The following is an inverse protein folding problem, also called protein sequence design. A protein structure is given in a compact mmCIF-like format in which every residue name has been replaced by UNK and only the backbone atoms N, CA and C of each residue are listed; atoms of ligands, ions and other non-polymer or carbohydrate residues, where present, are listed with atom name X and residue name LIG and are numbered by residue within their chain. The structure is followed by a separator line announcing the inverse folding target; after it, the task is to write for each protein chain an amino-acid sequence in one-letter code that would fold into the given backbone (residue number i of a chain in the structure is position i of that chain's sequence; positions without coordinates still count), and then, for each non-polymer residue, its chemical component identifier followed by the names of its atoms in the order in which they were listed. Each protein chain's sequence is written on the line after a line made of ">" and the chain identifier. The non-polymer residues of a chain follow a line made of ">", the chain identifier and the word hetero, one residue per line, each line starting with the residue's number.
data_IF_345602385351
#
_entry.id   IF_345602385351
#
_cell.length_a   1.000
_cell.length_b   1.000
_cell.length_c   1.000
_cell.angle_alpha   90.00
_cell.angle_beta   90.00
_cell.angle_gamma   90.00
#
_symmetry.space_group_name_H-M   'P 1'
#
loop_
_entity.id
_entity.type
_entity.pdbx_description
1 polymer ?
#
# COMPACT_ATOMS: atom_id res chain seq x y z
N UNK A 1 -51.52 -12.95 -46.15
CA UNK A 1 -51.32 -12.70 -44.85
C UNK A 1 -50.25 -12.70 -44.24
N UNK A 2 -49.52 -11.38 -44.32
CA UNK A 2 -50.14 -9.60 -44.60
C UNK A 2 -50.96 -9.17 -43.33
N UNK A 3 -49.92 -8.69 -42.07
CA UNK A 3 -49.69 -7.71 -41.39
C UNK A 3 -48.55 -7.71 -40.35
N UNK A 4 -47.98 -6.19 -40.49
CA UNK A 4 -47.79 -5.31 -39.84
C UNK A 4 -47.04 -5.22 -38.60
N UNK A 5 -45.79 -4.94 -38.72
CA UNK A 5 -45.30 -4.07 -38.32
C UNK A 5 -45.47 -3.07 -37.19
N UNK A 6 -44.84 -3.08 -36.12
CA UNK A 6 -44.85 -1.70 -34.88
C UNK A 6 -43.51 -1.59 -34.51
N UNK A 7 -42.97 -0.40 -34.76
CA UNK A 7 -41.78 -0.02 -34.76
C UNK A 7 -42.36 1.18 -33.27
N UNK A 8 -41.64 1.28 -31.82
CA UNK A 8 -41.85 1.60 -30.78
C UNK A 8 -40.48 2.42 -30.77
N UNK A 9 -40.79 3.70 -31.28
CA UNK A 9 -39.92 5.27 -31.41
C UNK A 9 -40.36 5.78 -30.21
N UNK A 10 -40.34 5.33 -28.79
CA UNK A 10 -40.20 6.06 -27.54
C UNK A 10 -39.64 7.35 -27.72
N UNK A 11 -40.28 8.74 -27.36
CA UNK A 11 -39.62 10.22 -27.38
C UNK A 11 -39.14 10.24 -25.69
N UNK A 12 -38.05 10.89 -25.30
CA UNK A 12 -37.97 11.08 -24.56
C UNK A 12 -37.83 12.98 -24.15
N UNK A 13 -38.81 13.56 -24.53
CA UNK A 13 -38.02 15.06 -24.29
C UNK A 13 -38.23 15.17 -23.12
N UNK A 14 -36.94 15.60 -22.12
CA UNK A 14 -36.64 16.10 -20.82
C UNK A 14 -37.08 17.44 -20.66
N UNK A 15 -37.90 18.01 -20.06
CA UNK A 15 -38.26 19.06 -19.69
C UNK A 15 -36.84 20.00 -18.74
N UNK A 16 -36.29 20.69 -19.04
CA UNK A 16 -35.42 21.73 -18.25
C UNK A 16 -36.36 22.41 -17.68
N UNK A 17 -36.51 22.19 -15.95
CA UNK A 17 -37.28 23.03 -15.38
C UNK A 17 -35.82 23.79 -14.59
N UNK A 18 -35.87 25.04 -14.67
CA UNK A 18 -35.25 25.72 -14.07
C UNK A 18 -35.76 26.35 -12.85
N UNK A 19 -34.60 25.81 -11.66
CA UNK A 19 -34.61 26.32 -10.56
C UNK A 19 -34.28 27.50 -10.21
N UNK A 20 -34.62 27.92 -9.47
CA UNK A 20 -33.80 29.61 -9.34
C UNK A 20 -32.83 29.60 -8.37
N UNK A 21 -31.99 30.15 -8.69
CA UNK A 21 -30.82 30.50 -7.70
C UNK A 21 -31.09 31.40 -6.28
N UNK A 22 -30.78 29.83 -5.11
CA UNK A 22 -30.79 30.58 -3.83
C UNK A 22 -29.71 31.05 -3.45
N UNK A 23 -29.32 32.24 -3.16
CA UNK A 23 -28.35 33.01 -2.79
C UNK A 23 -27.81 32.51 -1.32
N UNK A 24 -26.65 31.99 -1.19
CA UNK A 24 -25.71 31.84 -0.35
C UNK A 24 -25.03 32.90 0.41
N UNK A 25 -26.56 33.18 1.39
CA UNK A 25 -25.71 34.17 2.66
C UNK A 25 -24.77 33.16 3.40
N UNK A 26 -23.60 33.73 3.67
CA UNK A 26 -22.68 33.12 4.39
C UNK A 26 -23.36 32.87 6.28
N UNK A 27 -23.41 31.96 6.32
CA UNK A 27 -24.01 31.30 7.88
C UNK A 27 -22.73 31.65 8.27
N UNK A 28 -22.81 32.64 9.42
CA UNK A 28 -21.80 33.25 10.12
C UNK A 28 -21.68 32.28 11.71
N UNK A 29 -20.25 31.23 11.66
CA UNK A 29 -20.04 30.61 12.50
C UNK A 29 -20.46 30.78 13.84
N UNK A 30 -21.16 30.13 14.03
CA UNK A 30 -22.23 30.05 15.64
C UNK A 30 -20.78 30.37 16.69
N UNK A 31 -20.88 31.81 17.67
CA UNK A 31 -20.09 31.98 18.44
C UNK A 31 -19.61 30.59 19.71
N UNK A 32 -20.79 29.77 19.68
CA UNK A 32 -21.00 28.47 20.54
C UNK A 32 -19.48 27.44 19.60
N UNK A 33 -19.49 27.05 18.55
CA UNK A 33 -18.50 26.51 17.63
C UNK A 33 -16.80 27.14 18.28
N UNK A 34 -17.11 28.45 17.50
CA UNK A 34 -15.68 29.48 17.70
C UNK A 34 -15.42 28.83 19.74
N UNK A 35 -16.10 29.04 20.85
CA UNK A 35 -15.86 29.30 21.73
C UNK A 35 -15.53 27.31 22.47
N UNK A 36 -16.50 26.51 21.24
CA UNK A 36 -15.87 24.65 21.96
C UNK A 36 -14.61 24.83 21.37
N UNK A 37 -14.48 24.91 20.20
CA UNK A 37 -12.87 24.99 19.63
C UNK A 37 -11.57 25.57 20.20
N UNK A 38 -11.94 26.78 20.82
CA UNK A 38 -10.94 27.41 21.52
C UNK A 38 -11.27 26.64 23.17
N UNK A 39 -12.06 25.92 23.75
CA UNK A 39 -12.09 25.91 25.29
C UNK A 39 -11.25 24.25 24.87
N UNK A 40 -11.38 23.87 23.39
CA UNK A 40 -10.67 22.26 23.71
C UNK A 40 -9.06 22.19 23.38
N UNK A 41 -8.41 23.95 23.03
CA UNK A 41 -7.09 23.91 23.15
C UNK A 41 -6.50 24.33 24.10
N UNK A 42 -7.12 24.98 25.38
CA UNK A 42 -6.80 25.12 26.26
C UNK A 42 -6.08 24.20 27.48
N UNK A 43 -7.43 22.93 27.45
CA UNK A 43 -7.91 22.02 28.26
C UNK A 43 -7.36 20.70 28.09
N UNK A 44 -6.45 20.27 26.91
CA UNK A 44 -5.70 18.66 26.60
C UNK A 44 -4.37 19.24 26.17
N UNK A 45 -3.30 20.15 26.64
CA UNK A 45 -1.91 19.94 27.47
C UNK A 45 -2.30 18.70 28.13
N UNK A 46 -2.15 17.56 27.92
CA UNK A 46 -1.32 16.30 28.25
C UNK A 46 -0.33 16.30 28.75
N UNK A 47 0.93 15.78 29.86
CA UNK A 47 1.75 15.86 29.93
C UNK A 47 3.07 15.26 29.33
N UNK A 48 1.96 14.41 28.23
CA UNK A 48 2.25 13.86 26.91
C UNK A 48 2.53 15.00 25.99
N UNK A 49 1.52 15.62 25.26
CA UNK A 49 1.28 16.47 24.20
C UNK A 49 2.97 17.54 24.64
N UNK A 50 2.96 18.07 25.83
CA UNK A 50 4.03 18.73 26.60
C UNK A 50 5.54 18.46 26.21
N UNK A 51 5.67 16.87 26.55
CA UNK A 51 6.84 16.09 26.09
C UNK A 51 6.89 16.06 24.78
N UNK A 52 6.21 15.84 24.28
CA UNK A 52 6.21 15.84 22.45
C UNK A 52 6.40 17.28 21.73
N UNK A 53 5.86 18.27 22.48
CA UNK A 53 6.05 19.42 22.29
C UNK A 53 8.05 19.94 22.37
N UNK A 54 8.43 19.46 23.55
CA UNK A 54 10.08 19.90 23.97
C UNK A 54 10.69 19.04 22.84
N UNK A 55 9.94 17.55 22.62
CA UNK A 55 10.51 16.93 21.83
C UNK A 55 11.32 17.59 20.97
N UNK A 56 9.87 18.15 19.83
CA UNK A 56 9.68 18.59 18.29
C UNK A 56 10.63 19.76 18.35
N UNK A 57 10.57 20.98 19.49
CA UNK A 57 11.07 22.02 19.46
C UNK A 57 12.55 22.01 19.58
N UNK A 58 12.83 20.96 20.14
CA UNK A 58 14.57 20.05 20.33
C UNK A 58 15.06 19.41 18.89
N UNK A 59 14.23 19.22 18.02
CA UNK A 59 14.43 18.70 16.78
C UNK A 59 15.01 19.25 15.92
N UNK A 60 15.77 18.95 15.04
CA UNK A 60 16.91 20.35 14.05
C UNK A 60 15.76 19.54 12.43
N UNK A 61 15.34 20.59 11.89
CA UNK A 61 15.09 19.44 10.66
C UNK A 61 15.46 18.79 9.82
N UNK A 62 15.03 17.49 9.49
CA UNK A 62 16.33 16.82 8.79
C UNK A 62 16.83 17.88 7.15
N UNK A 63 18.09 17.78 7.49
CA UNK A 63 19.12 18.38 6.12
C UNK A 63 19.01 17.05 5.19
N UNK A 64 19.21 17.79 3.77
CA UNK A 64 18.96 16.59 2.31
C UNK A 64 20.12 16.00 2.42
N UNK A 65 21.17 16.18 2.87
CA UNK A 65 22.76 15.84 2.74
C UNK A 65 22.76 14.39 3.64
N UNK A 66 21.91 14.42 5.00
CA UNK A 66 21.96 13.91 5.82
C UNK A 66 20.81 12.76 5.41
N UNK A 67 19.36 12.95 5.16
CA UNK A 67 18.68 12.39 4.41
C UNK A 67 18.88 11.53 3.16
N UNK A 68 20.11 12.22 2.75
CA UNK A 68 20.76 11.27 1.07
C UNK A 68 21.69 10.03 1.98
N UNK A 69 22.20 10.23 3.26
CA UNK A 69 23.16 9.26 3.88
C UNK A 69 22.17 8.39 3.99
N UNK A 70 20.55 8.34 4.94
CA UNK A 70 20.00 7.45 4.98
C UNK A 70 18.80 6.53 4.42
N UNK A 71 19.10 7.09 2.93
CA UNK A 71 18.23 6.78 1.87
C UNK A 71 17.03 7.05 2.32
N UNK A 72 16.61 7.99 3.12
CA UNK A 72 14.92 8.72 3.33
C UNK A 72 14.97 10.49 2.74
N UNK A 73 16.18 10.19 1.39
CA UNK A 73 16.03 11.44 0.52
C UNK A 73 14.87 11.40 0.24
N UNK A 74 13.87 10.50 -0.32
CA UNK A 74 12.15 10.35 -0.97
C UNK A 74 11.74 10.94 0.18
N UNK A 75 11.67 10.99 1.13
CA UNK A 75 10.92 11.95 2.46
C UNK A 75 11.51 12.73 2.76
N UNK A 76 12.91 13.78 2.40
CA UNK A 76 12.94 15.48 2.30
C UNK A 76 12.33 15.71 1.36
N UNK A 77 12.37 17.15 1.73
CA UNK A 77 11.78 17.71 0.75
C UNK A 77 12.43 18.01 -1.00
N UNK A 78 12.03 17.53 -1.73
CA UNK A 78 13.19 17.15 -3.14
C UNK A 78 12.04 18.31 -4.06
N UNK A 79 12.89 19.24 -4.78
CA UNK A 79 12.38 20.30 -5.60
C UNK A 79 12.15 19.07 -7.07
N UNK A 80 11.12 19.52 -7.81
CA UNK A 80 10.90 18.35 -8.86
C UNK A 80 12.01 18.11 -9.94
N UNK A 81 12.86 19.30 -9.50
CA UNK A 81 14.71 18.87 -10.75
C UNK A 81 15.18 17.70 -10.02
N UNK A 82 15.07 18.28 -8.12
CA UNK A 82 16.24 17.15 -7.21
C UNK A 82 15.33 15.57 -7.77
N UNK A 83 14.03 15.45 -7.87
CA UNK A 83 13.52 14.10 -7.78
C UNK A 83 13.58 13.62 -9.59
N UNK A 84 13.91 14.67 -10.41
CA UNK A 84 14.26 14.05 -11.76
C UNK A 84 15.81 13.81 -11.73
N UNK A 85 16.85 14.24 -11.07
CA UNK A 85 18.13 14.11 -10.91
C UNK A 85 18.12 12.71 -10.09
N UNK A 86 17.55 12.59 -8.69
CA UNK A 86 17.66 11.45 -8.23
C UNK A 86 17.15 9.88 -9.11
N UNK A 87 16.19 10.15 -9.86
CA UNK A 87 15.34 9.24 -10.50
C UNK A 87 16.75 8.85 -11.48
N UNK A 88 17.16 9.77 -12.06
CA UNK A 88 18.45 9.35 -13.14
C UNK A 88 19.73 8.56 -12.26
N UNK A 89 20.15 9.52 -11.09
CA UNK A 89 20.92 8.75 -10.32
C UNK A 89 20.64 7.64 -9.49
N UNK A 90 19.51 7.06 -9.45
CA UNK A 90 19.06 5.74 -8.97
C UNK A 90 19.19 4.74 -10.26
N UNK A 91 18.80 4.92 -11.89
CA UNK A 91 18.60 4.58 -12.55
C UNK A 91 20.16 3.73 -12.88
N UNK A 92 21.09 5.24 -12.84
CA UNK A 92 22.57 4.82 -13.05
C UNK A 92 23.47 3.73 -12.30
N UNK A 93 22.98 4.00 -10.39
CA UNK A 93 23.02 3.47 -9.19
C UNK A 93 22.30 1.77 -9.59
N UNK A 94 21.32 1.55 -10.51
CA UNK A 94 20.24 0.27 -10.15
C UNK A 94 21.36 -0.54 -11.67
N UNK A 95 22.23 -0.53 -12.37
CA UNK A 95 22.52 -0.71 -13.78
C UNK A 95 24.40 -0.94 -12.72
N UNK A 96 24.95 0.48 -12.22
CA UNK A 96 25.83 0.01 -11.42
C UNK A 96 25.79 -0.53 -9.74
N UNK A 97 25.98 -1.69 -9.53
CA UNK A 97 25.81 -2.62 -8.52
C UNK A 97 27.21 -2.25 -7.80
N UNK A 98 27.90 -1.08 -7.57
CA UNK A 98 28.58 -0.33 -6.61
C UNK A 98 28.10 0.20 -5.29
N UNK A 99 28.02 -0.51 -4.56
CA UNK A 99 27.47 -0.34 -3.27
C UNK A 99 28.60 1.18 -3.18
N UNK A 100 27.68 2.38 -2.49
CA UNK A 100 28.33 3.60 -1.73
C UNK A 100 28.80 2.50 -0.73
N UNK A 101 30.16 2.10 -0.58
CA UNK A 101 30.69 1.96 0.22
C UNK A 101 31.25 3.66 1.33
N UNK A 102 30.89 4.04 2.15
CA UNK A 102 31.25 4.69 3.17
C UNK A 102 32.96 4.13 3.70
N UNK A 103 33.46 4.99 3.46
CA UNK A 103 34.90 4.93 4.12
C UNK A 103 35.08 4.75 6.15
N UNK A 104 35.15 3.71 6.25
CA UNK A 104 35.61 3.14 7.51
C UNK A 104 34.52 2.94 8.48
N UNK A 105 33.47 2.59 8.35
CA UNK A 105 32.34 1.88 9.50
C UNK A 105 31.62 3.26 10.24
N UNK A 106 32.01 4.53 9.72
CA UNK A 106 31.38 5.56 10.72
C UNK A 106 29.83 5.36 10.78
N UNK A 107 29.49 5.56 12.13
CA UNK A 107 28.17 5.94 12.35
C UNK A 107 27.69 7.32 11.65
N UNK A 108 26.19 7.40 11.66
CA UNK A 108 26.09 8.64 10.59
C UNK A 108 26.06 9.49 11.67
N UNK A 109 26.53 10.86 11.15
CA UNK A 109 27.07 12.38 12.19
C UNK A 109 25.18 12.57 12.98
N UNK A 110 24.63 12.54 12.10
CA UNK A 110 23.21 13.01 12.23
C UNK A 110 22.25 11.95 13.41
N UNK A 111 22.61 10.89 13.25
CA UNK A 111 21.60 9.67 14.37
C UNK A 111 22.60 8.63 14.80
N UNK A 112 23.54 8.67 14.71
CA UNK A 112 24.17 7.30 14.96
C UNK A 112 24.53 6.16 14.85
N UNK A 113 23.14 5.74 13.31
CA UNK A 113 22.98 4.61 13.26
C UNK A 113 24.30 4.00 12.00
N UNK A 114 24.45 3.09 12.70
CA UNK A 114 25.48 2.12 12.05
C UNK A 114 24.62 1.58 10.34
N UNK A 115 24.74 2.41 9.11
CA UNK A 115 24.80 2.21 8.18
C UNK A 115 24.72 0.37 8.07
N UNK A 116 23.87 0.44 7.15
CA UNK A 116 24.20 -1.37 6.92
C UNK A 116 24.46 -1.68 5.84
N UNK A 117 25.72 -1.85 6.01
CA UNK A 117 26.99 -2.06 5.01
C UNK A 117 26.53 -2.97 4.03
N UNK A 118 25.45 -3.57 3.97
CA UNK A 118 25.45 -5.07 2.75
C UNK A 118 23.79 -5.04 2.40
N UNK A 119 23.21 -3.74 1.35
CA UNK A 119 22.08 -4.35 0.48
C UNK A 119 21.77 -5.30 0.20
N UNK A 120 22.51 -5.76 0.08
CA UNK A 120 22.22 -7.60 -0.17
C UNK A 120 22.14 -8.39 1.24
N UNK A 121 22.25 -7.77 2.77
CA UNK A 121 21.94 -8.19 3.32
C UNK A 121 19.95 -7.66 3.62
N UNK A 122 19.75 -6.29 3.21
CA UNK A 122 18.19 -6.23 2.95
C UNK A 122 18.11 -7.50 2.46
N UNK A 123 18.17 -7.88 1.12
CA UNK A 123 17.33 -8.72 0.29
C UNK A 123 16.78 -10.08 0.60
N UNK A 124 16.71 -9.86 2.23
CA UNK A 124 15.77 -11.13 2.72
C UNK A 124 16.00 -11.07 4.50
N UNK A 125 14.98 -10.15 4.48
CA UNK A 125 13.87 -10.42 5.45
C UNK A 125 13.29 -11.66 5.87
N UNK A 126 14.07 -12.03 7.42
CA UNK A 126 13.74 -13.30 7.86
C UNK A 126 12.12 -12.93 8.20
N UNK A 127 11.28 -13.98 8.70
CA UNK A 127 9.99 -14.19 8.87
C UNK A 127 10.04 -13.62 10.48
N UNK A 128 11.24 -13.74 11.31
CA UNK A 128 11.80 -13.32 12.43
C UNK A 128 12.15 -11.83 12.43
N UNK A 129 12.55 -11.29 11.53
CA UNK A 129 12.74 -9.78 11.37
C UNK A 129 11.97 -9.27 12.28
N UNK A 130 12.46 -8.43 13.37
CA UNK A 130 12.07 -7.31 14.00
C UNK A 130 11.19 -6.59 13.33
N UNK A 131 9.55 -6.26 13.53
CA UNK A 131 8.90 -5.13 12.56
C UNK A 131 9.78 -4.00 13.07
N UNK A 132 9.93 -3.66 13.95
CA UNK A 132 11.14 -2.27 14.23
C UNK A 132 12.10 -1.93 13.03
N UNK A 133 12.40 -3.00 12.16
CA UNK A 133 13.29 -3.24 11.31
C UNK A 133 13.08 -2.53 10.13
N UNK A 134 11.44 -2.51 9.84
CA UNK A 134 10.90 -2.11 9.21
C UNK A 134 10.47 -0.39 8.85
N UNK A 135 10.78 0.18 10.23
CA UNK A 135 10.09 1.23 10.46
C UNK A 135 10.98 2.43 9.08
N UNK A 136 11.89 2.13 8.78
CA UNK A 136 12.46 2.92 7.47
C UNK A 136 11.29 3.52 6.41
N UNK A 137 10.13 1.96 6.27
CA UNK A 137 9.54 2.36 5.11
C UNK A 137 8.03 2.95 5.34
N UNK A 138 8.29 3.50 6.85
CA UNK A 138 7.20 4.18 7.44
C UNK A 138 6.31 3.16 8.64
N UNK A 139 5.17 4.14 9.01
CA UNK A 139 4.10 3.10 9.99
C UNK A 139 3.83 1.93 9.06
N UNK A 140 2.72 1.63 8.58
CA UNK A 140 2.48 0.80 7.11
C UNK A 140 2.94 -0.38 7.33
N UNK A 141 3.97 -0.60 6.90
CA UNK A 141 4.92 -1.92 6.78
C UNK A 141 5.29 -2.96 7.75
N UNK A 142 5.60 -1.78 9.09
CA UNK A 142 5.96 -2.56 10.24
C UNK A 142 4.36 -3.17 10.69
N UNK A 143 3.28 -2.17 10.58
CA UNK A 143 2.10 -2.54 11.37
C UNK A 143 1.41 -3.81 10.62
N UNK A 144 1.49 -3.86 9.12
CA UNK A 144 1.81 -4.97 8.21
C UNK A 144 1.78 -6.54 9.25
N UNK A 145 3.53 -6.50 9.14
CA UNK A 145 3.93 -7.67 9.34
C UNK A 145 3.52 -8.03 11.14
N UNK A 146 3.14 -6.96 11.56
CA UNK A 146 2.75 -6.94 12.93
C UNK A 146 1.95 -7.68 12.97
N UNK A 147 0.79 -7.46 12.59
CA UNK A 147 -0.43 -8.15 11.47
C UNK A 147 -0.32 -9.85 11.62
N UNK A 148 0.34 -9.95 10.22
CA UNK A 148 0.83 -11.17 9.81
C UNK A 148 1.38 -12.24 10.86
N UNK A 149 2.11 -11.67 11.67
CA UNK A 149 2.97 -12.31 12.73
C UNK A 149 1.63 -12.50 13.87
N UNK A 150 0.65 -11.95 13.85
CA UNK A 150 -0.30 -12.32 14.75
C UNK A 150 -1.21 -12.98 13.95
N UNK A 151 -1.55 -13.08 12.95
CA UNK A 151 -2.48 -13.94 12.35
C UNK A 151 -1.71 -15.43 12.51
N UNK A 152 -0.51 -15.65 11.96
CA UNK A 152 -0.10 -16.85 12.25
C UNK A 152 0.17 -16.96 13.68
N UNK A 153 -0.16 -16.67 14.74
CA UNK A 153 -0.09 -17.37 16.15
C UNK A 153 -0.88 -17.66 16.34
N UNK A 154 -2.44 -16.41 15.63
CA UNK A 154 -3.92 -16.81 16.34
C UNK A 154 -4.40 -18.61 15.54
N UNK A 155 -4.18 -18.55 13.73
CA UNK A 155 -4.33 -19.40 13.60
C UNK A 155 -3.46 -20.51 13.86
N UNK A 156 -2.65 -20.71 14.40
CA UNK A 156 -1.59 -21.65 14.66
C UNK A 156 -2.52 -22.26 16.24
N UNK A 157 -2.67 -21.21 17.14
CA UNK A 157 -3.78 -21.84 18.47
C UNK A 157 -5.08 -22.03 18.04
N UNK A 158 -5.79 -21.91 16.95
CA UNK A 158 -7.13 -22.14 17.01
C UNK A 158 -6.93 -23.54 16.20
N UNK A 159 -5.75 -23.55 15.49
CA UNK A 159 -5.49 -24.93 14.71
C UNK A 159 -5.25 -26.14 15.67
N UNK A 160 -4.57 -26.11 17.03
CA UNK A 160 -4.09 -26.62 18.20
C UNK A 160 -5.32 -27.29 18.43
N UNK A 161 -6.29 -26.06 18.72
CA UNK A 161 -7.13 -26.56 20.28
C UNK A 161 -8.08 -26.53 19.59
N UNK A 162 -8.96 -26.36 18.31
CA UNK A 162 -10.21 -26.73 18.00
C UNK A 162 -10.14 -27.53 16.68
N UNK A 163 -9.00 -27.28 15.75
CA UNK A 163 -8.88 -28.24 14.27
C UNK A 163 -9.14 -29.70 14.28
N UNK A 164 -7.18 -29.54 14.95
CA UNK A 164 -6.89 -31.14 15.33
C UNK A 164 -7.82 -31.83 16.54
N UNK A 165 -8.22 -31.45 17.46
CA UNK A 165 -9.31 -32.19 18.29
C UNK A 165 -10.23 -32.56 17.82
N UNK A 166 -11.21 -31.53 16.93
CA UNK A 166 -12.40 -31.88 15.96
C UNK A 166 -12.33 -33.03 15.11
N UNK A 167 -10.93 -33.10 14.17
CA UNK A 167 -10.47 -33.53 13.08
C UNK A 167 -10.51 -34.82 13.62
N UNK A 168 -9.51 -35.16 14.93
CA UNK A 168 -9.86 -36.43 15.82
C UNK A 168 -10.87 -37.10 16.05
N UNK A 169 -11.89 -36.17 16.82
CA UNK A 169 -13.02 -36.97 16.87
C UNK A 169 -14.04 -37.24 15.45
N UNK A 170 -13.78 -36.58 14.32
CA UNK A 170 -14.32 -36.92 13.45
C UNK A 170 -13.77 -38.13 12.56
N UNK A 171 -12.61 -38.39 13.01
CA UNK A 171 -12.22 -39.54 12.41
C UNK A 171 -12.28 -41.01 13.58
N UNK A 172 -12.38 -40.61 14.66
CA UNK A 172 -12.95 -41.50 15.26
C UNK A 172 -14.10 -42.18 15.71
N UNK A 173 -14.81 -40.93 15.32
CA UNK A 173 -16.68 -41.55 14.81
C UNK A 173 -16.91 -41.50 13.68
N UNK A 174 -16.56 -43.03 13.27
CA UNK A 174 -16.86 -43.83 12.02
C UNK A 174 -17.91 -43.90 11.21
N UNK A 175 -18.82 -43.20 11.04
CA UNK A 175 -20.21 -42.83 10.70
C UNK A 175 -20.40 -43.06 9.39
N UNK A 176 -19.63 -43.78 8.45
CA UNK A 176 -19.87 -44.17 7.30
C UNK A 176 -21.14 -44.46 6.89
N UNK A 177 -21.47 -45.42 7.49
CA UNK A 177 -22.62 -46.42 7.15
C UNK A 177 -23.97 -45.23 7.02
N UNK A 178 -24.19 -44.35 7.69
CA UNK A 178 -25.53 -43.99 7.97
C UNK A 178 -25.98 -42.27 6.69
N UNK A 179 -24.52 -41.71 6.54
CA UNK A 179 -25.14 -40.89 5.39
C UNK A 179 -25.16 -41.04 3.92
N UNK A 180 -25.27 -42.50 3.45
CA UNK A 180 -25.00 -42.89 2.34
C UNK A 180 -24.25 -42.68 1.47
N UNK A 181 -22.84 -41.95 1.71
CA UNK A 181 -21.56 -41.28 1.18
C UNK A 181 -20.39 -42.63 0.85
N UNK A 182 -20.60 -43.05 -0.16
CA UNK A 182 -19.56 -44.10 -0.57
C UNK A 182 -18.19 -43.39 -0.54
N UNK A 183 -17.79 -42.81 -0.46
CA UNK A 183 -16.73 -41.96 -0.42
C UNK A 183 -16.17 -40.81 1.01
N UNK A 184 -15.66 -41.26 2.17
CA UNK A 184 -15.16 -40.15 3.01
C UNK A 184 -14.41 -38.95 2.18
N UNK A 185 -14.87 -37.89 2.03
CA UNK A 185 -14.14 -36.73 1.57
C UNK A 185 -13.66 -36.18 2.75
N UNK A 186 -12.05 -35.85 2.30
CA UNK A 186 -11.90 -34.87 3.81
C UNK A 186 -12.51 -33.41 3.88
N UNK A 187 -13.48 -33.03 2.96
CA UNK A 187 -14.65 -32.27 3.42
C UNK A 187 -15.45 -32.92 4.46
N UNK A 188 -16.01 -33.99 4.25
CA UNK A 188 -16.57 -34.61 5.78
C UNK A 188 -16.16 -34.68 7.14
N UNK A 189 -14.64 -34.77 7.09
CA UNK A 189 -13.87 -35.12 8.21
C UNK A 189 -13.46 -33.49 9.15
N UNK A 190 -13.81 -32.49 7.98
CA UNK A 190 -13.67 -30.90 8.73
C UNK A 190 -14.67 -30.55 8.74
N UNK A 191 -15.81 -31.30 8.71
CA UNK A 191 -17.03 -30.34 8.92
C UNK A 191 -18.06 -31.17 10.09
N UNK A 192 -18.66 -30.46 10.91
CA UNK A 192 -20.29 -31.07 11.25
C UNK A 192 -20.45 -32.15 10.74
N UNK A 193 -20.67 -31.82 9.44
CA UNK A 193 -21.63 -33.06 8.55
C UNK A 193 -21.37 -34.47 9.04
N UNK A 194 -20.43 -34.26 9.55
CA UNK A 194 -19.73 -36.17 9.88
C UNK A 194 -20.78 -36.57 10.96
N UNK A 195 -21.36 -35.58 11.98
CA UNK A 195 -22.16 -36.42 12.95
C UNK A 195 -23.95 -36.22 12.49
N UNK A 196 -24.01 -37.19 11.79
CA UNK A 196 -25.62 -37.40 11.38
C UNK A 196 -26.66 -37.12 12.26
N UNK A 197 -27.99 -36.87 12.40
CA UNK A 197 -28.87 -36.73 13.39
C UNK A 197 -29.33 -37.91 12.98
N UNK A 198 -28.75 -38.90 14.03
CA UNK A 198 -29.63 -40.02 14.43
C UNK A 198 -30.86 -39.72 15.22
N UNK A 199 -32.08 -40.35 14.48
CA UNK A 199 -33.20 -40.28 14.97
C UNK A 199 -33.29 -41.02 16.21
N UNK A 200 -32.22 -41.94 16.87
CA UNK A 200 -32.60 -42.74 18.13
C UNK A 200 -31.80 -41.84 19.31
N UNK A 201 -32.30 -41.15 19.92
CA UNK A 201 -32.44 -40.53 21.34
C UNK A 201 -31.04 -39.46 21.54
N UNK A 202 -31.27 -38.24 21.94
CA UNK A 202 -30.15 -37.48 22.27
C UNK A 202 -29.52 -37.73 23.24
N UNK A 203 -29.32 -38.69 23.77
CA UNK A 203 -28.27 -39.04 24.41
C UNK A 203 -27.14 -39.88 24.13
N UNK A 204 -26.75 -40.16 23.12
CA UNK A 204 -25.69 -41.12 22.31
C UNK A 204 -24.46 -39.94 22.00
N UNK A 205 -24.57 -38.32 21.81
CA UNK A 205 -23.17 -38.14 20.82
C UNK A 205 -22.94 -37.30 21.84
N UNK A 206 -22.06 -37.68 23.04
CA UNK A 206 -21.07 -36.70 23.78
C UNK A 206 -20.05 -35.63 22.63
N UNK A 207 -19.18 -36.19 21.66
CA UNK A 207 -19.07 -35.89 20.96
C UNK A 207 -19.50 -34.63 20.30
N UNK A 208 -20.50 -34.86 19.41
CA UNK A 208 -20.92 -33.18 18.80
C UNK A 208 -21.08 -32.12 19.94
N UNK A 209 -21.52 -32.10 21.19
CA UNK A 209 -21.76 -31.75 22.24
C UNK A 209 -19.76 -31.07 22.90
N UNK A 210 -19.18 -31.60 22.23
CA UNK A 210 -18.03 -31.31 22.89
C UNK A 210 -17.23 -30.46 20.90
N UNK A 211 -17.59 -30.93 20.16
CA UNK A 211 -17.23 -30.19 18.97
C UNK A 211 -17.91 -28.58 18.86
N UNK A 212 -19.05 -28.51 19.55
CA UNK A 212 -19.82 -27.26 19.60
C UNK A 212 -19.21 -26.62 20.54
N UNK A 213 -18.88 -26.84 21.93
CA UNK A 213 -18.13 -26.45 22.60
C UNK A 213 -16.82 -26.35 22.33
N UNK A 214 -16.08 -26.94 21.46
CA UNK A 214 -14.81 -26.52 20.84
C UNK A 214 -14.52 -25.32 19.71
N UNK A 215 -16.10 -26.05 19.13
CA UNK A 215 -16.00 -24.29 18.31
C UNK A 215 -16.54 -22.77 18.69
N UNK A 216 -17.54 -23.03 19.58
CA UNK A 216 -17.69 -21.93 20.99
C UNK A 216 -16.35 -21.37 21.40
N UNK A 217 -15.29 -22.15 22.16
CA UNK A 217 -14.03 -21.80 22.61
C UNK A 217 -12.98 -20.86 21.47
N UNK A 218 -12.96 -21.67 20.31
CA UNK A 218 -12.52 -20.66 19.02
C UNK A 218 -12.91 -19.70 18.99
N UNK A 219 -14.37 -19.47 18.75
CA UNK A 219 -14.79 -18.21 18.60
C UNK A 219 -14.29 -17.05 19.83
N UNK A 220 -14.26 -17.76 20.81
CA UNK A 220 -13.90 -17.10 22.35
C UNK A 220 -12.57 -16.22 22.29
N UNK A 221 -11.67 -17.21 21.79
CA UNK A 221 -10.29 -16.96 21.41
C UNK A 221 -10.06 -16.11 20.44
N UNK A 222 -10.55 -16.32 18.97
CA UNK A 222 -10.84 -14.96 17.54
C UNK A 222 -11.02 -13.90 18.92
N UNK A 223 -12.32 -13.64 18.97
CA UNK A 223 -13.01 -12.47 20.19
C UNK A 223 -11.66 -11.66 20.46
N UNK A 224 -11.16 -12.73 21.88
CA UNK A 224 -10.14 -12.06 22.53
C UNK A 224 -8.75 -11.84 21.82
N UNK A 225 -8.46 -12.31 21.17
CA UNK A 225 -7.43 -12.35 20.22
C UNK A 225 -7.10 -11.32 19.46
N UNK A 226 -8.45 -10.62 19.02
CA UNK A 226 -8.93 -9.66 18.42
C UNK A 226 -8.77 -8.08 19.44
N UNK A 227 -9.54 -8.74 20.73
CA UNK A 227 -9.17 -7.32 21.21
C UNK A 227 -7.94 -7.38 21.74
N UNK A 228 -6.72 -8.40 22.40
CA UNK A 228 -5.38 -8.29 22.91
C UNK A 228 -4.65 -7.70 21.54
N UNK A 229 -4.78 -7.90 20.08
CA UNK A 229 -3.99 -7.07 18.91
C UNK A 229 -4.47 -5.74 19.19
N UNK A 230 -5.56 -5.14 19.23
CA UNK A 230 -6.46 -3.78 19.04
C UNK A 230 -5.50 -3.57 19.57
N UNK A 231 -5.46 -3.73 20.87
CA UNK A 231 -4.84 -2.89 22.40
C UNK A 231 -3.07 -2.79 22.11
N UNK A 232 -2.47 -4.22 21.25
CA UNK A 232 -0.87 -3.98 21.28
C UNK A 232 -0.72 -3.26 20.12
N UNK A 233 -1.64 -3.16 18.86
CA UNK A 233 -1.26 -2.43 17.69
C UNK A 233 -1.56 -0.79 18.05
N UNK A 234 -2.47 -0.78 18.55
CA UNK A 234 -2.26 0.82 18.74
C UNK A 234 -1.25 1.76 20.04
N UNK A 235 -0.67 0.53 20.78
CA UNK A 235 0.69 1.06 21.46
C UNK A 235 1.84 1.07 20.81
N UNK A 236 2.27 -0.43 19.51
CA UNK A 236 2.98 -0.30 18.79
C UNK A 236 3.14 0.48 18.02
N UNK A 237 2.04 1.27 16.87
CA UNK A 237 1.91 2.43 16.31
C UNK A 237 2.17 3.44 17.00
N UNK A 238 1.66 4.19 18.21
CA UNK A 238 2.03 5.22 18.71
C UNK A 238 3.90 4.90 19.40
N UNK A 239 4.35 3.83 19.83
CA UNK A 239 5.78 3.94 19.76
C UNK A 239 6.71 4.06 18.23
N UNK A 240 5.82 3.41 17.43
CA UNK A 240 6.55 3.99 15.64
C UNK A 240 6.71 5.20 15.91
N UNK A 241 5.19 5.84 16.06
CA UNK A 241 5.27 7.29 15.40
C UNK A 241 6.13 8.27 16.54
N UNK A 242 6.04 7.83 17.91
CA UNK A 242 6.69 8.59 18.54
C UNK A 242 8.48 8.97 18.57
N UNK A 243 8.89 8.17 17.75
CA UNK A 243 10.60 7.83 17.46
C UNK A 243 10.85 8.48 16.01
N UNK A 244 9.91 8.13 15.15
CA UNK A 244 9.50 8.74 13.50
C UNK A 244 9.05 10.04 13.35
N UNK A 245 10.09 10.83 13.57
CA UNK A 245 10.20 12.02 12.38
C UNK A 245 9.48 12.33 11.25
N UNK A 246 8.73 13.15 10.77
CA UNK A 246 7.57 12.60 9.74
C UNK A 246 7.67 14.37 9.17
N UNK A 247 7.91 14.94 7.92
CA UNK A 247 7.65 16.26 7.44
C UNK A 247 6.15 16.32 7.84
N UNK A 248 5.22 15.06 8.22
CA UNK A 248 4.01 15.63 8.04
C UNK A 248 3.54 16.10 9.87
N UNK A 249 4.67 16.53 10.22
CA UNK A 249 4.77 16.73 12.06
C UNK A 249 5.27 17.90 11.71
N UNK A 250 5.45 18.47 10.85
CA UNK A 250 5.75 20.14 10.82
C UNK A 250 4.98 21.09 9.82
N UNK A 251 4.72 19.96 9.14
CA UNK A 251 3.52 20.93 8.10
C UNK A 251 2.24 21.23 8.36
N UNK A 252 1.40 22.23 8.49
CA UNK A 252 -0.15 22.10 8.28
C UNK A 252 -0.51 22.74 6.84
N UNK A 253 -1.83 21.86 6.99
CA UNK A 253 -2.28 21.77 5.22
C UNK A 253 -3.44 22.76 5.80
N UNK A 254 -3.65 24.13 5.25
CA UNK A 254 -4.56 25.08 5.05
C UNK A 254 -5.26 25.00 4.17
N UNK A 255 -6.74 25.41 4.16
CA UNK A 255 -7.81 25.18 3.00
C UNK A 255 -8.53 26.49 3.22
N UNK A 256 -9.33 26.55 2.09
CA UNK A 256 -10.74 27.81 1.86
C UNK A 256 -9.26 29.11 2.03
N UNK A 257 -8.59 29.08 1.41
CA UNK A 257 -7.35 30.54 1.09
C UNK A 257 -7.99 31.28 -0.18
N UNK A 258 -8.40 32.27 -0.07
CA UNK A 258 -8.60 33.40 -1.17
C UNK A 258 -7.84 33.11 -1.87
N UNK A 259 -8.04 33.23 -3.64
CA UNK A 259 -7.26 33.46 -4.75
C UNK A 259 -6.12 34.41 -4.67
N UNK A 260 -6.77 35.45 -4.42
CA UNK A 260 -5.38 36.31 -3.97
C UNK A 260 -4.57 36.84 -3.59
N UNK A 261 -4.71 36.06 -2.32
CA UNK A 261 -3.35 35.43 -1.18
C UNK A 261 -2.45 35.07 -1.63
N UNK A 262 -1.56 35.98 -1.59
CA UNK A 262 -0.30 36.18 -1.39
C UNK A 262 0.41 35.25 -0.58
N UNK A 263 1.93 34.47 -0.49
CA UNK A 263 2.31 33.80 0.73
C UNK A 263 2.40 34.90 1.53
N UNK A 264 3.26 35.93 1.71
CA UNK A 264 3.42 36.98 2.41
C UNK A 264 2.66 36.99 3.06
N UNK A 265 0.63 37.07 2.53
CA UNK A 265 -0.34 37.65 3.40
C UNK A 265 -0.87 36.46 4.53
N UNK A 266 -0.10 34.97 3.85
CA UNK A 266 -0.72 33.86 4.81
C UNK A 266 0.79 33.54 5.93
N UNK A 267 1.79 34.32 5.52
CA UNK A 267 2.84 34.13 6.52
C UNK A 267 2.34 35.24 7.77
N UNK A 268 2.25 36.59 7.32
CA UNK A 268 1.58 38.06 7.90
C UNK A 268 0.28 37.28 8.96
N UNK A 269 -0.79 36.72 8.19
CA UNK A 269 -2.04 36.31 8.90
C UNK A 269 -1.62 34.83 10.11
N UNK A 270 -0.77 34.07 10.03
CA UNK A 270 -0.45 33.03 10.68
C UNK A 270 0.45 33.99 11.85
N UNK A 271 1.68 34.76 11.67
CA UNK A 271 2.37 35.60 12.40
C UNK A 271 1.43 36.42 13.12
N UNK A 272 0.08 37.22 12.91
CA UNK A 272 -0.57 37.92 13.45
C UNK A 272 -1.68 37.57 14.75
N UNK A 273 -2.29 36.37 14.07
CA UNK A 273 -2.98 35.77 14.70
C UNK A 273 -3.04 34.45 15.55
N UNK A 274 -1.95 34.19 15.32
CA UNK A 274 -1.74 32.54 15.77
C UNK A 274 -0.07 32.54 16.19
N UNK A 275 0.07 33.66 16.29
CA UNK A 275 1.90 34.22 16.80
C UNK A 275 2.26 32.58 16.94
N UNK A 276 2.30 32.46 15.23
CA UNK A 276 3.41 31.41 14.68
C UNK A 276 4.58 31.67 14.12
N UNK A 277 5.64 31.40 15.06
CA UNK A 277 6.92 31.64 15.09
C UNK A 277 7.45 30.27 14.18
N UNK A 278 8.53 30.75 13.06
CA UNK A 278 9.34 29.85 12.44
C UNK A 278 8.96 29.42 11.52
N UNK A 279 8.62 30.13 10.65
CA UNK A 279 7.26 29.22 9.37
C UNK A 279 8.47 28.94 8.28
N UNK A 280 9.30 28.09 7.90
CA UNK A 280 10.22 27.85 7.15
C UNK A 280 9.87 28.37 5.65
N UNK A 281 8.32 27.58 5.53
CA UNK A 281 8.28 27.87 4.25
C UNK A 281 6.42 28.04 4.13
N UNK A 282 6.10 28.50 2.69
CA UNK A 282 4.95 28.70 2.37
C UNK A 282 4.76 28.14 1.17
N UNK A 283 4.01 26.83 0.53
CA UNK A 283 3.97 26.20 -0.51
C UNK A 283 2.07 26.13 -0.94
N UNK A 284 1.79 27.31 -2.29
CA UNK A 284 0.79 27.18 -2.29
C UNK A 284 0.16 26.35 -2.98
N UNK A 285 -0.81 25.33 -3.11
CA UNK A 285 -1.11 24.58 -3.98
C UNK A 285 -2.12 24.50 -5.03
N UNK A 286 -1.67 23.90 -6.31
CA UNK A 286 -2.15 24.50 -7.56
C UNK A 286 -3.21 23.09 -8.03
N UNK A 287 -4.50 23.24 -7.98
CA UNK A 287 -5.24 22.61 -9.31
C UNK A 287 -4.20 22.16 -10.72
N UNK A 288 -3.73 20.98 -10.14
CA UNK A 288 -3.15 20.06 -11.46
C UNK A 288 -3.69 19.22 -12.37
N UNK A 289 -5.14 18.78 -11.55
CA UNK A 289 -5.22 17.58 -12.18
C UNK A 289 -5.42 17.63 -13.73
N UNK A 290 -5.95 18.28 -14.36
CA UNK A 290 -5.91 19.19 -16.15
C UNK A 290 -4.07 18.46 -16.26
N UNK A 291 -3.02 18.91 -16.34
CA UNK A 291 -1.82 18.77 -16.36
C UNK A 291 -1.35 17.11 -16.49
N UNK A 292 -2.21 17.14 -15.31
CA UNK A 292 -1.99 15.09 -14.29
C UNK A 292 -2.86 14.40 -15.33
N UNK A 293 -3.75 14.93 -15.90
CA UNK A 293 -4.69 13.90 -16.52
C UNK A 293 -3.94 13.48 -17.62
N UNK A 294 -3.53 14.53 -18.61
CA UNK A 294 -2.82 15.27 -19.78
C UNK A 294 -1.69 14.35 -19.68
N UNK A 295 -0.74 14.08 -19.34
CA UNK A 295 0.36 13.75 -18.61
C UNK A 295 0.12 12.18 -18.80
N UNK A 296 -1.21 11.49 -17.81
CA UNK A 296 -0.76 10.41 -17.94
C UNK A 296 -1.57 9.64 -18.65
N UNK A 297 -2.33 10.34 -19.57
CA UNK A 297 -2.75 9.58 -21.15
C UNK A 297 -1.63 9.82 -22.01
N UNK A 298 -0.42 10.36 -21.92
CA UNK A 298 1.06 10.74 -22.93
C UNK A 298 1.45 9.38 -22.57
N UNK A 299 1.78 9.21 -21.15
CA UNK A 299 2.54 8.06 -20.18
C UNK A 299 1.57 6.56 -20.72
N UNK A 300 0.52 6.70 -20.78
CA UNK A 300 -0.34 5.37 -21.69
C UNK A 300 0.19 5.18 -22.77
N UNK A 301 -0.13 6.22 -23.16
CA UNK A 301 0.25 6.21 -25.03
C UNK A 301 1.84 5.59 -25.24
N UNK A 302 2.98 5.90 -24.81
CA UNK A 302 4.07 5.59 -24.66
C UNK A 302 4.39 4.38 -24.25
N UNK A 303 3.49 3.74 -23.34
CA UNK A 303 3.71 2.32 -22.69
C UNK A 303 2.96 1.54 -23.30
N UNK A 304 2.10 1.91 -24.12
CA UNK A 304 1.37 1.12 -25.01
C UNK A 304 2.27 1.05 -26.46
N UNK A 305 2.70 2.16 -27.16
CA UNK A 305 4.13 1.93 -27.89
C UNK A 305 4.93 0.98 -27.80
N UNK A 306 5.37 1.11 -26.62
CA UNK A 306 6.49 0.27 -26.22
C UNK A 306 6.28 -1.18 -25.99
N UNK A 307 5.09 -1.44 -25.23
CA UNK A 307 4.70 -2.55 -25.70
C UNK A 307 3.95 -3.28 -27.05
N UNK A 308 3.51 -2.23 -27.99
CA UNK A 308 3.92 -2.71 -29.48
C UNK A 308 5.38 -3.17 -29.81
N UNK A 309 5.84 -2.34 -29.80
CA UNK A 309 7.34 -2.68 -30.17
C UNK A 309 8.49 -4.12 -29.70
N UNK A 310 7.69 -3.94 -28.00
CA UNK A 310 8.45 -5.70 -28.31
C UNK A 310 7.79 -6.56 -28.06
N UNK A 311 6.38 -6.28 -28.82
CA UNK A 311 5.91 -7.70 -29.44
C UNK A 311 6.07 -7.99 -30.69
N UNK A 312 6.26 -6.67 -31.44
CA UNK A 312 7.00 -6.92 -32.34
C UNK A 312 7.92 -7.48 -32.48
N UNK A 313 9.37 -6.83 -31.77
CA UNK A 313 10.27 -7.40 -31.40
C UNK A 313 10.40 -9.48 -31.01
N UNK A 314 9.50 -9.84 -30.00
CA UNK A 314 9.14 -11.01 -29.84
C UNK A 314 8.69 -11.67 -31.16
N UNK A 315 7.84 -11.09 -32.29
CA UNK A 315 7.22 -12.05 -32.97
C UNK A 315 8.41 -11.73 -34.15
N UNK A 316 9.01 -11.18 -34.05
CA UNK A 316 9.90 -11.23 -35.52
C UNK A 316 11.23 -11.83 -34.51
N UNK A 317 11.33 -12.29 -33.49
CA UNK A 317 12.49 -13.53 -33.10
C UNK A 317 11.66 -14.78 -33.33
N UNK A 318 10.66 -15.09 -33.13
CA UNK A 318 9.97 -16.40 -33.71
C UNK A 318 9.94 -16.35 -34.90
N UNK A 319 9.47 -15.79 -36.13
CA UNK A 319 9.91 -15.99 -36.78
C UNK A 319 11.01 -15.94 -37.90
N UNK A 320 11.94 -15.38 -36.81
CA UNK A 320 13.54 -15.86 -37.35
C UNK A 320 13.33 -16.64 -37.32
N UNK A 321 13.45 -17.69 -36.09
CA UNK A 321 13.57 -18.82 -35.03
C UNK A 321 12.96 -20.02 -36.28
N UNK A 322 11.55 -19.77 -36.65
CA UNK A 322 11.16 -20.73 -37.73
C UNK A 322 11.61 -20.88 -38.86
N UNK A 323 12.68 -19.74 -39.49
CA UNK A 323 13.04 -19.80 -40.90
C UNK A 323 14.69 -20.43 -40.56
N UNK A 324 15.05 -19.93 -39.40
CA UNK A 324 16.15 -21.12 -39.54
C UNK A 324 16.06 -22.61 -39.28
N UNK A 325 14.81 -22.97 -38.54
CA UNK A 325 14.29 -24.47 -38.31
C UNK A 325 14.21 -24.97 -39.85
N UNK A 326 13.59 -23.82 -40.21
CA UNK A 326 13.39 -24.65 -42.35
C UNK A 326 14.49 -24.71 -42.78
N UNK A 327 15.72 -23.75 -42.92
CA UNK A 327 16.91 -24.47 -43.27
C UNK A 327 17.32 -25.05 -42.66
N UNK A 328 16.93 -26.09 -41.46
CA UNK A 328 17.75 -27.16 -41.40
C UNK A 328 19.31 -26.79 -40.68
N UNK A 329 19.03 -25.14 -40.07
CA UNK A 329 20.53 -25.02 -39.34
C UNK A 329 20.11 -25.73 -37.89
N UNK A 330 21.08 -26.37 -37.54
CA UNK A 330 21.03 -26.82 -36.10
C UNK A 330 20.79 -25.54 -35.03
N UNK A 331 20.13 -25.54 -33.93
CA UNK A 331 19.60 -24.88 -33.14
C UNK A 331 21.10 -24.16 -31.99
N UNK A 332 21.83 -24.87 -32.09
CA UNK A 332 23.43 -25.01 -30.98
C UNK A 332 23.69 -23.58 -31.66
N UNK A 333 23.89 -22.57 -32.63
CA UNK A 333 24.42 -21.43 -32.70
C UNK A 333 23.07 -20.40 -32.75
N UNK A 334 21.91 -20.11 -31.54
CA UNK A 334 20.83 -19.39 -31.37
C UNK A 334 20.88 -19.15 -30.11
N UNK A 335 21.45 -19.79 -29.11
CA UNK A 335 21.59 -19.11 -27.45
C UNK A 335 22.84 -18.45 -27.35
N UNK A 336 24.48 -18.29 -28.49
CA UNK A 336 25.10 -16.97 -28.71
C UNK A 336 24.10 -15.94 -29.46
N UNK A 337 23.21 -15.33 -29.98
CA UNK A 337 22.56 -14.10 -30.84
C UNK A 337 21.92 -13.61 -29.64
N UNK A 338 21.29 -13.80 -28.23
CA UNK A 338 21.02 -13.08 -27.45
C UNK A 338 22.55 -11.75 -26.86
N UNK A 339 23.41 -11.86 -27.19
CA UNK A 339 24.15 -10.79 -27.24
C UNK A 339 24.77 -9.88 -27.81
N UNK A 340 24.23 -10.09 -29.21
CA UNK A 340 24.18 -9.07 -30.39
C UNK A 340 23.28 -8.19 -30.61
N UNK A 341 22.58 -7.60 -29.49
CA UNK A 341 21.68 -6.95 -29.44
C UNK A 341 21.90 -5.47 -29.86
N UNK A 342 23.30 -5.07 -30.26
CA UNK A 342 23.73 -3.73 -31.35
C UNK A 342 22.79 -3.44 -32.32
N UNK A 343 22.98 -5.02 -33.32
CA UNK A 343 22.13 -4.89 -34.44
C UNK A 343 20.92 -4.74 -34.25
N UNK A 344 19.76 -4.71 -33.58
CA UNK A 344 18.76 -5.00 -33.65
C UNK A 344 18.04 -3.69 -32.93
N UNK A 345 18.99 -2.86 -32.58
CA UNK A 345 18.84 -0.88 -32.38
C UNK A 345 18.69 0.01 -33.55
N UNK A 346 19.71 -1.37 -34.22
CA UNK A 346 19.47 -0.22 -36.04
C UNK A 346 18.27 -0.39 -36.71
N UNK A 347 17.43 -1.88 -36.67
CA UNK A 347 16.53 -2.23 -36.99
C UNK A 347 15.46 -1.33 -36.40
N UNK A 348 15.38 -0.51 -35.54
CA UNK A 348 14.28 0.19 -34.43
C UNK A 348 14.37 1.39 -35.77
N UNK A 349 15.13 1.95 -35.99
CA UNK A 349 15.12 3.13 -36.58
C UNK A 349 14.13 3.23 -37.99
N UNK A 350 14.83 2.04 -38.90
CA UNK A 350 14.67 1.97 -40.26
C UNK A 350 13.12 1.71 -40.19
N UNK A 351 12.47 0.30 -39.19
CA UNK A 351 11.29 0.59 -39.16
C UNK A 351 9.85 1.39 -38.91
N UNK A 352 10.71 2.14 -37.98
CA UNK A 352 9.94 3.29 -37.54
C UNK A 352 9.71 4.63 -38.88
N UNK A 353 10.65 4.83 -39.27
CA UNK A 353 10.41 5.55 -40.38
C UNK A 353 10.01 4.94 -42.05
N UNK A 354 9.55 3.28 -41.99
CA UNK A 354 8.63 3.02 -42.83
C UNK A 354 7.27 2.49 -42.31
N UNK A 355 7.06 2.82 -40.98
CA UNK A 355 5.40 2.85 -40.36
C UNK A 355 4.92 4.61 -40.43
N UNK A 356 5.67 5.00 -40.62
CA UNK A 356 5.39 6.80 -40.75
C UNK A 356 5.44 7.44 -42.01
N UNK A 357 5.61 6.55 -42.75
CA UNK A 357 5.42 6.91 -44.82
C UNK A 357 3.80 6.34 -44.98
#
# INVERSE_FOLDING_TARGET
>A
MSTSKEDHKSKFEASISSTPSESLEPQLLDTHTLAFINRTNSKYLTPDFLKQKERILNKIPPNKEIAEYHGLVSRVFLTAEDTAKLRETQSLLRTKTESIVLPDGKECPCCKHKLIKDVKELQRFSFWTSAETFRIFGTGVPMYFYFMIFLIILLFLISMIVSIPTITLNIIEDNKDELGVRSPSFLVYTSIGNHGITSSGFNKSSSINTIIILNMIGTFIIFLGYRIYRCMSLRFASRIDEETITPSDFTVFATNIDRDTTKEDIIQYLQREHQAEGINNVILCYDIEKPVKILRKKFRKRRAEQMKIQTLKANYKRMHKERLIEEGKEIKDSENLSNDDDSLNTIDVQVVENANT
#
